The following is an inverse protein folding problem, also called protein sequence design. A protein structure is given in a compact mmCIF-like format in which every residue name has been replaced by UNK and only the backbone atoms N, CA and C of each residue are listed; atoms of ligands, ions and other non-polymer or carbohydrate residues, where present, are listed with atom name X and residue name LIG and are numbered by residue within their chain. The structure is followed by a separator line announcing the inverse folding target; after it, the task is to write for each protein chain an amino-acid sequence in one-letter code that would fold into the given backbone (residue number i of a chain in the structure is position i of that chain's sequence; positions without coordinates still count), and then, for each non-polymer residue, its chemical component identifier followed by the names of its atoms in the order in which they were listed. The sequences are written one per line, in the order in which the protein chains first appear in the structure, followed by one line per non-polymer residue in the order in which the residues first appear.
data_IF_251405711205
#
_entry.id   IF_251405711205
#
_cell.length_a   1.000
_cell.length_b   1.000
_cell.length_c   1.000
_cell.angle_alpha   90.00
_cell.angle_beta   90.00
_cell.angle_gamma   90.00
#
_symmetry.space_group_name_H-M   'P 1'
#
loop_
_entity.id
_entity.type
_entity.pdbx_description
1 polymer ?
#
# COMPACT_ATOMS: atom_id res chain seq x y z
N UNK A 1 13.03 16.82 -12.48
CA UNK A 1 12.70 15.64 -13.45
C UNK A 1 14.12 14.98 -13.23
N UNK A 2 13.87 13.93 -12.41
CA UNK A 2 12.70 12.87 -12.05
C UNK A 2 12.13 12.80 -10.56
N UNK A 3 10.93 13.09 -10.34
CA UNK A 3 10.13 13.56 -9.38
C UNK A 3 9.49 12.40 -9.27
N UNK A 4 9.49 11.55 -7.87
CA UNK A 4 8.56 10.49 -7.63
C UNK A 4 9.21 9.35 -6.55
N UNK A 5 9.50 10.29 -6.12
CA UNK A 5 9.52 9.83 -4.65
C UNK A 5 8.05 8.74 -4.02
N UNK A 6 8.46 7.47 -3.33
CA UNK A 6 6.83 6.70 -3.54
C UNK A 6 6.00 7.62 -2.36
N UNK A 7 4.99 8.08 -2.86
CA UNK A 7 4.01 8.59 -1.92
C UNK A 7 3.14 7.37 -2.44
N UNK A 8 2.99 6.21 -1.49
CA UNK A 8 2.18 5.33 -1.84
C UNK A 8 0.56 6.30 -1.16
N UNK A 9 -0.51 5.13 -1.95
CA UNK A 9 -2.06 5.74 -2.18
C UNK A 9 -2.86 6.33 -0.60
N UNK A 10 -1.90 5.58 0.34
CA UNK A 10 -2.44 5.83 1.48
C UNK A 10 -1.97 7.74 2.65
N UNK A 11 -1.03 8.44 1.30
CA UNK A 11 -0.38 9.31 2.02
C UNK A 11 0.38 9.15 3.55
N UNK A 12 0.86 7.82 3.40
CA UNK A 12 1.92 7.58 4.60
C UNK A 12 3.43 8.21 4.07
N UNK A 13 4.08 8.40 4.82
CA UNK A 13 5.56 8.23 5.04
C UNK A 13 6.07 6.87 4.45
N UNK A 14 6.64 6.53 3.51
CA UNK A 14 7.09 5.25 3.53
C UNK A 14 8.52 5.56 4.49
N UNK A 15 8.72 5.36 5.40
CA UNK A 15 10.45 5.49 5.90
C UNK A 15 11.18 4.33 5.20
N UNK A 16 11.52 5.04 3.90
CA UNK A 16 13.00 4.22 3.81
C UNK A 16 13.96 3.53 4.98
N UNK A 17 14.07 2.84 5.13
CA UNK A 17 14.76 1.89 6.30
C UNK A 17 16.14 2.75 6.31
N UNK A 18 16.22 2.38 7.37
CA UNK A 18 18.10 2.29 7.90
C UNK A 18 17.97 4.16 9.02
N UNK A 19 18.00 3.64 10.33
CA UNK A 19 19.33 4.24 11.14
C UNK A 19 19.84 3.27 11.55
N UNK A 20 20.85 2.95 11.38
CA UNK A 20 22.04 2.10 11.63
C UNK A 20 22.39 2.61 13.58
N UNK A 21 22.65 1.32 14.44
CA UNK A 21 23.75 1.87 15.10
C UNK A 21 24.07 0.19 16.28
N UNK A 22 24.35 -0.15 15.82
CA UNK A 22 25.56 -1.25 15.82
C UNK A 22 24.92 -1.98 17.20
N UNK A 23 24.32 -3.36 17.25
CA UNK A 23 25.00 -4.35 17.98
C UNK A 23 24.75 -6.01 17.82
N UNK A 24 25.65 -6.71 17.34
CA UNK A 24 25.76 -7.77 16.68
C UNK A 24 25.73 -9.14 17.50
N UNK A 25 24.57 -9.44 17.96
CA UNK A 25 24.77 -10.71 18.60
C UNK A 25 24.43 -12.19 17.77
N UNK A 26 25.15 -13.36 18.03
CA UNK A 26 25.14 -14.32 16.90
C UNK A 26 23.38 -15.26 16.94
N UNK A 27 23.13 -16.00 16.13
CA UNK A 27 22.24 -16.90 15.14
C UNK A 27 21.04 -16.01 15.57
N UNK A 28 20.14 -14.83 15.61
CA UNK A 28 18.81 -14.38 15.67
C UNK A 28 18.60 -13.17 14.98
N UNK A 29 16.96 -13.71 14.68
CA UNK A 29 16.80 -12.63 13.83
C UNK A 29 16.71 -12.48 12.35
N UNK A 30 16.12 -13.27 11.45
CA UNK A 30 15.67 -13.16 10.30
C UNK A 30 13.86 -12.27 10.12
N UNK A 31 13.74 -10.96 9.98
CA UNK A 31 12.05 -10.44 10.31
C UNK A 31 11.41 -11.07 10.06
N UNK A 32 10.78 -11.16 10.32
CA UNK A 32 9.71 -11.86 9.65
C UNK A 32 8.77 -11.24 8.53
N UNK A 33 8.47 -11.90 7.52
CA UNK A 33 7.68 -11.30 6.44
C UNK A 33 6.36 -11.37 6.92
N UNK A 34 6.13 -9.85 6.63
CA UNK A 34 4.82 -9.52 6.73
C UNK A 34 3.87 -10.15 5.24
N UNK A 35 2.89 -11.25 5.51
CA UNK A 35 2.59 -12.06 4.38
C UNK A 35 1.44 -11.07 3.53
N UNK A 36 0.68 -10.42 4.56
CA UNK A 36 -0.54 -9.42 3.94
C UNK A 36 -0.14 -8.37 3.44
N UNK A 37 1.40 -7.76 3.34
CA UNK A 37 1.78 -6.90 2.47
C UNK A 37 2.32 -7.56 1.33
N UNK A 38 3.12 -8.68 1.14
CA UNK A 38 3.82 -9.61 0.22
C UNK A 38 2.48 -9.81 -0.96
N UNK A 39 1.25 -10.62 -0.21
CA UNK A 39 -0.01 -10.58 -1.40
C UNK A 39 -0.84 -9.64 -1.74
N UNK A 40 -1.07 -8.46 -0.53
CA UNK A 40 -1.41 -7.40 -1.49
C UNK A 40 -0.72 -6.65 -2.65
N UNK A 41 0.78 -6.43 -2.90
CA UNK A 41 1.32 -5.87 -3.34
C UNK A 41 1.39 -7.12 -5.42
N UNK A 42 1.59 -8.47 -4.71
CA UNK A 42 1.11 -9.56 -5.98
C UNK A 42 -0.67 -9.48 -6.54
N UNK A 43 -1.82 -8.40 -5.52
CA UNK A 43 -3.21 -8.46 -5.98
C UNK A 43 -2.95 -6.80 -7.20
N UNK A 44 -2.26 -6.26 -5.95
CA UNK A 44 -2.31 -4.68 -7.41
C UNK A 44 -2.43 -5.23 -8.67
N UNK A 45 -2.08 -5.81 -9.32
CA UNK A 45 -1.60 -5.39 -10.84
C UNK A 45 -3.13 -6.66 -11.16
N UNK A 46 -3.39 -7.06 -10.50
CA UNK A 46 -4.69 -7.73 -10.93
C UNK A 46 -6.15 -6.57 -10.48
N UNK A 47 -5.60 -5.29 -10.29
CA UNK A 47 -6.90 -4.80 -9.88
C UNK A 47 -6.71 -3.05 -10.46
N UNK A 48 -5.66 -2.93 -11.50
CA UNK A 48 -5.65 -1.82 -12.56
C UNK A 48 -6.91 -1.05 -12.48
N UNK A 49 -7.82 -1.60 -13.17
CA UNK A 49 -8.93 -0.95 -13.13
C UNK A 49 -9.71 0.34 -12.36
N UNK A 50 -9.76 -0.24 -10.96
CA UNK A 50 -10.26 0.37 -10.01
C UNK A 50 -9.00 1.29 -9.37
N UNK A 51 -7.74 0.96 -9.71
CA UNK A 51 -6.49 1.60 -9.23
C UNK A 51 -6.56 3.11 -10.13
N UNK A 52 -6.70 2.81 -11.48
CA UNK A 52 -6.63 4.10 -12.70
C UNK A 52 -8.30 5.18 -12.24
N UNK A 53 -9.07 4.60 -12.27
CA UNK A 53 -10.23 5.53 -11.05
C UNK A 53 -10.18 6.26 -9.76
N UNK A 54 -9.28 5.45 -8.99
CA UNK A 54 -9.20 6.50 -7.76
C UNK A 54 -7.55 7.10 -8.10
N UNK A 55 -6.60 6.79 -8.83
CA UNK A 55 -5.68 7.84 -9.47
C UNK A 55 -6.48 9.14 -10.08
N UNK A 56 -7.58 8.89 -10.89
CA UNK A 56 -8.27 10.10 -11.61
C UNK A 56 -9.02 11.09 -10.60
N UNK A 57 -10.03 10.41 -9.45
CA UNK A 57 -10.58 10.91 -8.19
C UNK A 57 -8.85 11.84 -7.55
N UNK A 58 -7.77 11.16 -7.35
CA UNK A 58 -6.87 12.05 -6.40
C UNK A 58 -6.91 13.70 -7.39
N UNK A 59 -6.60 13.22 -8.75
CA UNK A 59 -6.09 14.30 -9.42
C UNK A 59 -7.28 15.38 -9.39
N UNK A 60 -8.27 14.79 -9.71
CA UNK A 60 -9.77 15.56 -9.25
C UNK A 60 -10.05 16.50 -8.28
N UNK A 61 -9.48 15.63 -6.86
CA UNK A 61 -9.36 16.55 -6.10
C UNK A 61 -8.20 17.55 -5.51
N UNK A 62 -6.96 17.33 -6.28
CA UNK A 62 -6.18 18.04 -6.01
C UNK A 62 -6.14 19.51 -6.06
N UNK A 63 -5.81 20.37 -4.88
CA UNK A 63 -5.78 21.22 -4.88
C UNK A 63 -7.08 21.75 -4.41
N UNK A 64 -7.92 20.90 -3.72
CA UNK A 64 -9.14 21.50 -2.52
C UNK A 64 -9.31 21.14 -1.14
N UNK A 65 -8.99 22.98 -0.73
CA UNK A 65 -8.84 23.34 0.39
C UNK A 65 -9.88 23.13 1.44
N UNK A 66 -10.97 22.77 0.68
CA UNK A 66 -12.26 22.80 1.20
C UNK A 66 -12.61 21.62 2.50
N UNK A 67 -11.44 20.55 1.91
CA UNK A 67 -12.17 19.26 2.76
C UNK A 67 -13.41 18.72 2.25
N UNK A 68 -14.07 19.05 1.32
CA UNK A 68 -15.26 18.57 1.17
C UNK A 68 -14.90 17.51 0.17
N UNK A 69 -14.25 17.80 -0.68
CA UNK A 69 -13.86 16.62 -1.79
C UNK A 69 -13.27 15.22 -1.27
N UNK A 70 -13.62 13.95 -1.77
CA UNK A 70 -12.99 12.80 -1.06
C UNK A 70 -13.18 12.26 -2.03
N UNK A 71 -12.08 10.83 -2.31
CA UNK A 71 -11.92 9.45 -3.02
C UNK A 71 -12.68 8.55 -2.23
N UNK A 72 -13.33 8.35 -1.02
CA UNK A 72 -13.30 7.60 -0.42
C UNK A 72 -13.95 6.17 -0.98
N UNK A 73 -15.33 6.34 -1.85
CA UNK A 73 -15.96 5.30 -2.89
C UNK A 73 -14.76 4.74 -3.67
N UNK A 74 -13.95 5.14 -4.07
CA UNK A 74 -13.22 5.09 -5.12
C UNK A 74 -11.95 4.20 -4.75
N UNK A 75 -11.56 4.53 -3.27
CA UNK A 75 -10.79 3.87 -2.14
C UNK A 75 -11.01 3.03 -1.93
N UNK A 76 -12.10 2.51 -1.40
CA UNK A 76 -13.10 1.24 -1.03
C UNK A 76 -13.35 0.24 -2.29
N UNK A 77 -13.53 0.62 -3.29
CA UNK A 77 -13.23 -0.18 -4.70
C UNK A 77 -12.38 -0.87 -5.40
N UNK A 78 -11.00 -0.28 -5.00
CA UNK A 78 -9.35 -0.70 -5.47
C UNK A 78 -9.66 -1.64 -4.20
N UNK A 79 -9.04 -1.24 -2.82
CA UNK A 79 -9.23 -1.96 -1.68
C UNK A 79 -9.80 -3.38 -1.95
N UNK A 80 -11.30 -3.28 -2.19
CA UNK A 80 -12.59 -4.10 -2.03
C UNK A 80 -11.94 -5.73 -3.06
N UNK A 81 -11.07 -4.65 -4.23
CA UNK A 81 -10.82 -5.72 -5.40
C UNK A 81 -9.27 -6.41 -4.54
N UNK A 82 -8.56 -5.64 -4.14
CA UNK A 82 -7.22 -6.03 -3.47
C UNK A 82 -7.44 -7.42 -2.41
N UNK A 83 -8.39 -6.84 -1.66
CA UNK A 83 -9.00 -7.96 -0.42
C UNK A 83 -9.55 -9.21 -1.17
N UNK A 84 -10.21 -8.97 -2.18
CA UNK A 84 -11.05 -10.21 -2.48
C UNK A 84 -10.07 -10.67 -2.96
N UNK A 85 -8.82 -10.65 -3.53
CA UNK A 85 -7.61 -11.05 -4.15
C UNK A 85 -6.51 -11.96 -3.01
N UNK A 86 -6.54 -11.38 -1.97
CA UNK A 86 -5.64 -11.66 -0.67
C UNK A 86 -6.65 -12.35 -0.03
N UNK A 87 -7.59 -12.55 0.21
CA UNK A 87 -8.62 -13.42 1.25
C UNK A 87 -8.55 -14.80 1.05
N UNK A 88 -8.53 -15.30 -0.15
CA UNK A 88 -8.12 -16.81 -0.34
C UNK A 88 -6.60 -17.54 -0.06
N UNK A 89 -5.68 -16.76 0.24
CA UNK A 89 -4.57 -16.93 0.14
C UNK A 89 -3.71 -16.31 1.60
N UNK A 90 -4.44 -15.55 2.12
CA UNK A 90 -3.80 -15.19 3.25
C UNK A 90 -3.65 -16.10 4.38
N UNK A 91 -5.12 -16.09 4.98
CA UNK A 91 -5.10 -17.40 6.22
C UNK A 91 -4.47 -18.71 6.30
N UNK A 92 -4.01 -19.49 4.89
CA UNK A 92 -3.18 -20.30 4.66
C UNK A 92 -1.51 -20.01 5.28
N UNK A 93 -0.98 -18.92 5.02
CA UNK A 93 0.11 -18.55 5.48
C UNK A 93 0.10 -17.84 6.78
N UNK A 94 -0.57 -18.13 7.48
CA UNK A 94 -0.82 -17.46 8.91
C UNK A 94 -1.09 -18.70 10.04
N UNK A 95 -0.28 -18.55 10.93
CA UNK A 95 -0.42 -19.72 12.03
C UNK A 95 -1.07 -19.20 13.26
#
# INVERSE_FOLDING_TARGET
MDDLTQLDISGRIEPDGIEDNTRTAAMADEEPVDQKRFLEESCKPKCVRPLLEYQACIKRIQGDDSGQKHCTGQYFDYWYCVDKCVAPKLFPKLK
#
